data_IF_511639822778
#
_entry.id   IF_511639822778
#
_cell.length_a   1.000
_cell.length_b   1.000
_cell.length_c   1.000
_cell.angle_alpha   90.00
_cell.angle_beta   90.00
_cell.angle_gamma   90.00
#
_symmetry.space_group_name_H-M   'P 1'
#
loop_
_entity.id
_entity.type
_entity.pdbx_description
1 polymer ?
#
# COMPACT_ATOMS: atom_id res chain seq x y z
N UNK A 1 -28.63 -15.23 39.57
CA UNK A 1 -27.57 -14.92 37.90
C UNK A 1 -27.42 -13.30 37.80
N UNK A 2 -26.27 -12.93 38.32
CA UNK A 2 -25.66 -11.51 38.91
C UNK A 2 -25.00 -10.75 37.29
N UNK A 3 -25.83 -10.20 36.16
CA UNK A 3 -24.91 -9.77 35.48
C UNK A 3 -23.82 -8.47 35.78
N UNK A 4 -22.82 -8.63 35.22
CA UNK A 4 -21.46 -8.22 36.13
C UNK A 4 -21.43 -7.10 34.55
N UNK A 5 -22.07 -5.66 35.03
CA UNK A 5 -21.85 -4.81 34.98
C UNK A 5 -20.48 -4.45 34.24
N UNK A 6 -20.28 -4.00 32.94
CA UNK A 6 -18.75 -3.72 32.12
C UNK A 6 -18.77 -2.52 32.18
N UNK A 7 -17.70 -1.17 33.06
CA UNK A 7 -18.25 0.13 32.92
C UNK A 7 -17.70 0.07 32.04
N UNK A 8 -18.46 1.06 30.94
CA UNK A 8 -18.03 1.63 29.50
C UNK A 8 -16.85 2.81 29.82
N UNK A 9 -15.95 2.07 28.98
CA UNK A 9 -14.62 3.15 29.51
C UNK A 9 -14.86 4.79 28.75
N UNK A 10 -14.98 6.02 29.91
CA UNK A 10 -15.35 6.95 30.00
C UNK A 10 -14.12 7.59 28.68
N UNK A 11 -14.09 8.02 27.37
CA UNK A 11 -13.44 8.10 26.49
C UNK A 11 -13.09 9.98 27.00
N UNK A 12 -12.19 10.48 27.31
CA UNK A 12 -11.31 11.51 27.64
C UNK A 12 -11.78 12.57 26.09
N UNK A 13 -11.65 13.81 26.18
CA UNK A 13 -12.13 14.81 25.81
C UNK A 13 -10.73 14.41 23.97
N UNK A 14 -11.87 14.06 23.29
CA UNK A 14 -11.03 13.99 21.82
C UNK A 14 -10.87 15.55 21.01
N UNK A 15 -9.23 15.44 21.08
CA UNK A 15 -8.54 16.33 20.74
C UNK A 15 -9.24 16.61 19.58
N UNK A 16 -9.31 17.96 19.23
CA UNK A 16 -9.71 18.19 17.72
C UNK A 16 -8.88 17.32 16.62
N UNK A 17 -9.23 16.42 15.62
CA UNK A 17 -8.31 16.57 14.53
C UNK A 17 -7.54 16.98 14.31
N UNK A 18 -6.38 16.78 13.79
CA UNK A 18 -5.25 18.18 13.00
C UNK A 18 -5.30 18.23 11.53
N UNK A 19 -5.59 19.30 11.21
CA UNK A 19 -6.15 19.87 9.38
C UNK A 19 -5.16 20.86 9.59
N UNK A 20 -4.51 20.40 8.00
CA UNK A 20 -3.40 20.88 7.50
C UNK A 20 -4.05 21.03 6.06
N UNK A 21 -3.74 22.40 5.61
CA UNK A 21 -4.33 23.00 4.47
C UNK A 21 -4.01 22.34 2.67
N UNK A 22 -4.74 22.32 2.13
CA UNK A 22 -4.10 21.42 0.95
C UNK A 22 -2.81 22.28 0.49
N UNK A 23 -1.44 21.54 0.26
CA UNK A 23 -0.95 22.82 -0.67
C UNK A 23 -1.36 23.23 -2.24
N UNK A 24 -0.98 23.61 -2.31
CA UNK A 24 -1.25 24.63 -4.06
C UNK A 24 -1.48 23.27 -5.05
N UNK A 25 -0.58 22.69 -5.22
CA UNK A 25 -0.61 21.02 -6.32
C UNK A 25 -1.55 20.50 -5.60
N UNK A 26 -1.82 19.96 -4.46
CA UNK A 26 -2.35 19.08 -4.32
C UNK A 26 -3.73 19.39 -4.40
N UNK A 27 -3.95 20.53 -4.44
CA UNK A 27 -5.40 21.44 -4.74
C UNK A 27 -5.67 21.18 -5.77
N UNK A 28 -4.87 21.70 -7.23
CA UNK A 28 -4.80 21.15 -8.58
C UNK A 28 -4.67 19.96 -8.95
N UNK A 29 -4.26 18.76 -8.28
CA UNK A 29 -4.42 17.56 -8.25
C UNK A 29 -5.82 17.07 -8.26
N UNK A 30 -6.24 17.59 -7.07
CA UNK A 30 -7.75 17.24 -6.54
C UNK A 30 -8.54 17.77 -7.65
N UNK A 31 -8.47 19.04 -8.30
CA UNK A 31 -9.71 19.70 -9.51
C UNK A 31 -9.30 19.26 -10.71
N UNK A 32 -8.02 18.17 -10.90
CA UNK A 32 -7.97 17.52 -12.02
C UNK A 32 -8.32 16.34 -12.00
N UNK A 33 -8.54 15.68 -10.93
CA UNK A 33 -9.39 14.29 -10.53
C UNK A 33 -10.20 13.80 -11.78
N UNK A 34 -10.59 13.57 -12.24
CA UNK A 34 -11.69 12.12 -13.23
C UNK A 34 -11.50 10.81 -12.80
N UNK A 35 -13.01 10.52 -12.06
CA UNK A 35 -13.13 9.38 -12.09
C UNK A 35 -13.10 8.22 -12.94
N UNK A 36 -12.89 8.57 -13.85
CA UNK A 36 -12.51 7.57 -15.43
C UNK A 36 -11.61 7.40 -15.73
N UNK A 37 -10.71 8.50 -15.07
CA UNK A 37 -8.84 8.16 -15.24
C UNK A 37 -8.41 8.53 -14.11
N UNK A 38 -7.98 7.81 -12.63
CA UNK A 38 -7.73 7.98 -11.62
C UNK A 38 -6.19 8.50 -11.60
N UNK A 39 -5.54 9.20 -11.23
CA UNK A 39 -3.63 9.57 -11.03
C UNK A 39 -3.57 8.72 -9.85
N UNK A 40 -2.73 7.27 -10.27
CA UNK A 40 -1.97 7.18 -8.75
C UNK A 40 -0.57 6.55 -8.92
N UNK A 41 0.24 6.56 -8.49
CA UNK A 41 1.62 6.07 -8.51
C UNK A 41 1.62 4.95 -7.84
N UNK A 42 2.22 3.77 -8.58
CA UNK A 42 2.24 2.46 -7.86
C UNK A 42 3.90 1.89 -8.12
N UNK A 43 4.09 0.63 -7.00
CA UNK A 43 5.32 0.30 -7.10
C UNK A 43 5.55 -0.98 -7.05
N UNK A 44 6.15 -1.74 -7.72
CA UNK A 44 6.18 -3.30 -7.37
C UNK A 44 7.24 -3.65 -7.09
N UNK A 45 7.58 -4.26 -5.89
CA UNK A 45 9.28 -5.00 -5.38
C UNK A 45 8.83 -6.63 -5.44
N UNK A 46 9.46 -7.50 -5.78
CA UNK A 46 9.59 -8.17 -6.51
C UNK A 46 10.35 -9.38 -5.30
N UNK A 47 10.11 -10.24 -4.70
CA UNK A 47 10.50 -10.58 -3.71
C UNK A 47 10.85 -12.29 -4.04
N UNK A 48 11.69 -13.26 -3.63
CA UNK A 48 11.75 -14.40 -3.79
C UNK A 48 10.90 -14.98 -2.20
N UNK A 49 10.89 -16.03 -2.82
CA UNK A 49 9.72 -16.53 -1.58
C UNK A 49 8.57 -16.09 -0.99
N UNK A 50 7.80 -16.74 0.18
CA UNK A 50 6.82 -16.40 0.78
C UNK A 50 7.01 -15.78 1.48
N UNK A 51 6.10 -14.57 2.17
CA UNK A 51 6.47 -13.84 3.16
C UNK A 51 4.95 -14.00 4.17
N UNK A 52 5.22 -13.88 5.39
CA UNK A 52 4.80 -14.17 6.52
C UNK A 52 3.22 -13.04 6.74
N UNK A 53 2.07 -13.27 6.08
CA UNK A 53 1.05 -12.42 6.07
C UNK A 53 1.15 -11.42 7.09
N UNK A 54 1.10 -12.17 8.40
CA UNK A 54 0.88 -11.34 9.64
C UNK A 54 2.21 -10.30 10.47
N UNK A 55 2.57 -10.88 9.89
CA UNK A 55 4.16 -10.31 10.72
C UNK A 55 4.37 -8.66 9.51
N UNK A 56 3.92 -9.07 8.08
CA UNK A 56 3.89 -7.77 7.25
C UNK A 56 2.77 -6.85 7.38
N UNK A 57 1.66 -7.36 7.77
CA UNK A 57 0.77 -6.38 8.19
C UNK A 57 1.04 -5.72 9.80
N UNK A 58 1.85 -6.32 10.40
CA UNK A 58 2.33 -5.81 11.81
C UNK A 58 3.72 -4.51 11.38
N UNK A 59 4.60 -4.79 10.29
CA UNK A 59 5.58 -4.16 9.88
C UNK A 59 4.96 -2.66 8.96
N UNK A 60 3.88 -3.13 8.27
CA UNK A 60 3.51 -2.45 7.47
C UNK A 60 2.58 -1.17 8.35
N UNK A 61 2.04 -1.30 8.96
CA UNK A 61 1.36 -1.20 10.21
C UNK A 61 2.20 -0.02 10.87
N UNK A 62 3.64 -0.55 11.23
CA UNK A 62 4.33 -0.26 12.11
C UNK A 62 4.80 1.37 11.18
N UNK A 63 5.28 1.26 10.10
CA UNK A 63 5.62 1.52 9.35
C UNK A 63 5.11 3.01 9.01
N UNK A 64 3.54 3.12 8.55
CA UNK A 64 2.57 3.74 8.56
C UNK A 64 2.72 4.68 9.60
N UNK A 65 2.55 4.31 10.91
CA UNK A 65 2.62 5.03 12.25
C UNK A 65 4.15 5.97 12.66
N UNK A 66 5.20 5.56 11.92
CA UNK A 66 6.60 6.01 12.03
C UNK A 66 6.54 7.20 10.66
N UNK A 67 5.82 7.11 9.77
CA UNK A 67 5.47 8.45 8.93
C UNK A 67 4.16 9.41 8.89
N UNK A 68 3.38 9.48 10.13
CA UNK A 68 2.07 10.25 10.19
C UNK A 68 1.98 10.77 9.43
N UNK A 69 2.62 11.78 8.20
CA UNK A 69 1.88 12.16 6.94
C UNK A 69 1.36 11.73 6.28
N UNK A 70 1.87 10.02 6.14
CA UNK A 70 1.45 9.34 5.26
C UNK A 70 -0.20 9.21 5.90
N UNK A 71 -0.39 8.71 7.13
CA UNK A 71 -1.87 8.33 7.97
C UNK A 71 -2.57 10.22 7.53
N UNK A 72 -3.23 10.22 6.43
CA UNK A 72 -4.45 11.85 6.43
C UNK A 72 -5.01 11.07 5.28
N UNK A 73 -6.43 11.55 5.73
CA UNK A 73 -7.61 11.71 4.69
C UNK A 73 -7.70 13.11 4.35
N UNK A 74 -8.41 13.52 3.12
CA UNK A 74 -9.67 14.33 2.44
C UNK A 74 -10.67 14.83 3.91
N UNK A 75 -10.38 16.13 4.85
CA UNK A 75 -10.80 16.43 5.99
C UNK A 75 -12.33 16.23 5.09
N UNK A 76 -13.43 15.78 5.83
CA UNK A 76 -15.00 15.98 5.38
C UNK A 76 -15.64 17.30 4.91
N UNK A 77 -15.88 17.48 3.77
CA UNK A 77 -16.02 19.30 3.44
C UNK A 77 -17.45 19.66 3.61
N UNK A 78 -17.57 20.72 4.34
CA UNK A 78 -18.84 21.67 3.97
C UNK A 78 -18.91 22.35 2.92
N UNK A 79 -20.08 22.59 2.52
CA UNK A 79 -20.66 22.79 0.72
C UNK A 79 -20.29 24.39 0.68
N UNK A 80 -20.04 25.36 1.96
CA UNK A 80 -19.71 26.48 1.91
C UNK A 80 -17.48 26.63 2.04
N UNK A 81 -17.00 25.68 1.86
CA UNK A 81 -15.70 25.83 2.63
C UNK A 81 -15.32 25.59 0.69
N UNK A 82 -14.31 26.88 0.46
CA UNK A 82 -13.57 27.05 -0.68
C UNK A 82 -12.03 26.25 -0.89
N UNK A 83 -11.70 25.51 -0.04
CA UNK A 83 -10.44 25.12 0.18
C UNK A 83 -10.70 23.37 1.04
N UNK A 84 -9.85 22.60 0.39
CA UNK A 84 -9.41 21.34 0.91
C UNK A 84 -8.70 21.30 1.71
N UNK A 85 -8.77 20.26 2.96
CA UNK A 85 -7.90 20.55 4.40
C UNK A 85 -7.80 18.53 4.18
N UNK A 86 -6.20 18.41 4.55
CA UNK A 86 -5.75 17.43 4.85
C UNK A 86 -6.36 16.81 6.70
N UNK A 87 -6.78 15.44 6.85
CA UNK A 87 -7.36 15.22 8.34
C UNK A 87 -5.81 14.43 8.74
N UNK A 88 -5.08 14.76 9.97
CA UNK A 88 -4.09 13.56 10.61
C UNK A 88 -5.18 12.44 10.79
N UNK A 89 -4.59 11.09 10.87
CA UNK A 89 -5.33 9.94 11.47
C UNK A 89 -4.05 9.34 12.61
N UNK A 90 -4.62 8.77 13.37
CA UNK A 90 -3.53 8.19 14.43
C UNK A 90 -3.14 6.75 14.02
N UNK A 91 -4.25 6.09 13.57
CA UNK A 91 -4.64 4.60 12.56
C UNK A 91 -5.29 4.91 11.25
N UNK A 92 -4.54 3.92 10.55
CA UNK A 92 -5.48 3.83 9.19
C UNK A 92 -7.24 3.62 9.68
N UNK A 93 -7.83 4.01 8.96
CA UNK A 93 -9.42 3.99 8.38
C UNK A 93 -9.66 2.45 8.32
N UNK A 94 -8.90 1.93 7.21
CA UNK A 94 -9.42 0.56 6.82
C UNK A 94 -8.15 -0.39 6.79
N UNK A 95 -8.44 -1.76 6.19
CA UNK A 95 -7.30 -2.42 6.03
C UNK A 95 -6.65 -1.96 5.18
N UNK A 96 -5.19 -1.95 4.68
CA UNK A 96 -4.66 -1.36 3.85
C UNK A 96 -3.84 -2.34 3.03
N UNK A 97 -3.49 -3.46 4.06
CA UNK A 97 -2.83 -4.76 3.12
C UNK A 97 -3.76 -5.97 2.93
N UNK A 98 -3.51 -6.01 1.40
CA UNK A 98 -4.61 -7.13 1.08
C UNK A 98 -3.65 -8.29 0.28
N UNK A 99 -4.86 -9.46 0.37
CA UNK A 99 -4.33 -10.55 -0.09
C UNK A 99 -4.53 -11.16 -1.01
N UNK A 100 -4.59 -10.74 -2.81
CA UNK A 100 -5.70 -11.22 -3.55
C UNK A 100 -5.81 -12.81 -3.24
N UNK A 101 -6.60 -13.64 -3.70
CA UNK A 101 -6.61 -15.01 -4.24
C UNK A 101 -5.31 -15.42 -5.32
N UNK A 102 -4.52 -16.25 -5.20
CA UNK A 102 -3.35 -16.66 -6.29
C UNK A 102 -4.08 -17.09 -7.34
N UNK A 103 -3.69 -16.56 -8.17
CA UNK A 103 -3.87 -16.78 -9.65
C UNK A 103 -2.79 -16.40 -11.02
N UNK A 104 -2.61 -17.11 -11.90
CA UNK A 104 -1.84 -16.49 -13.04
C UNK A 104 -2.28 -15.32 -13.20
N UNK A 105 -3.11 -14.54 -13.20
CA UNK A 105 -3.99 -13.45 -13.95
C UNK A 105 -3.60 -12.43 -12.48
N UNK A 106 -3.25 -12.94 -11.17
CA UNK A 106 -3.19 -12.06 -9.97
C UNK A 106 -2.70 -11.18 -10.37
N UNK A 107 -1.16 -10.84 -10.58
CA UNK A 107 -0.49 -9.69 -10.88
C UNK A 107 -0.93 -8.46 -11.88
N UNK A 108 -1.61 -9.22 -12.78
CA UNK A 108 -2.46 -8.43 -14.30
C UNK A 108 -3.37 -7.65 -13.74
N UNK A 109 -4.44 -8.52 -12.87
CA UNK A 109 -5.50 -7.97 -12.32
C UNK A 109 -5.15 -6.90 -10.68
N UNK A 110 -4.38 -7.04 -10.48
CA UNK A 110 -3.58 -5.71 -9.16
C UNK A 110 -3.30 -4.69 -10.07
N UNK A 111 -2.33 -4.80 -11.29
CA UNK A 111 -1.97 -3.80 -12.26
C UNK A 111 -3.13 -3.20 -12.81
N UNK A 112 -4.25 -4.25 -13.46
CA UNK A 112 -5.20 -2.96 -14.09
C UNK A 112 -6.24 -2.53 -12.94
N UNK A 113 -6.21 -2.68 -11.38
CA UNK A 113 -6.89 -2.06 -10.58
C UNK A 113 -6.43 -0.86 -10.23
N UNK A 114 -5.15 -0.47 -10.46
CA UNK A 114 -4.08 0.32 -9.99
C UNK A 114 -4.70 1.18 -10.93
N UNK A 115 -4.87 1.09 -12.08
CA UNK A 115 -5.24 2.19 -13.41
C UNK A 115 -6.67 2.23 -13.29
N UNK A 116 -7.04 1.61 -12.87
CA UNK A 116 -8.80 1.94 -12.63
C UNK A 116 -9.39 2.44 -11.75
N UNK A 117 -8.76 2.51 -11.22
CA UNK A 117 -9.47 2.50 -9.11
C UNK A 117 -8.19 3.35 -8.30
N UNK A 118 -8.20 4.13 -8.22
CA UNK A 118 -6.98 5.17 -7.22
C UNK A 118 -7.95 4.69 -5.36
N UNK A 119 -7.07 4.66 -4.69
CA UNK A 119 -7.30 4.59 -3.24
C UNK A 119 -8.22 5.77 -2.91
N UNK A 120 -9.51 6.02 -2.07
CA UNK A 120 -10.27 6.86 -1.93
C UNK A 120 -9.30 8.19 -0.76
N UNK A 121 -9.16 9.18 -1.10
CA UNK A 121 -9.05 10.40 -0.28
C UNK A 121 -9.75 10.25 0.87
N UNK A 122 -11.11 9.95 1.14
CA UNK A 122 -11.56 9.98 2.40
C UNK A 122 -10.94 9.05 2.89
N UNK A 123 -10.34 8.33 2.94
CA UNK A 123 -9.81 7.28 3.96
C UNK A 123 -8.54 7.47 4.21
N UNK A 124 -7.88 7.48 5.42
CA UNK A 124 -6.33 7.22 5.68
C UNK A 124 -5.86 5.71 5.77
N UNK A 125 -4.91 5.34 5.06
CA UNK A 125 -4.14 6.43 4.14
C UNK A 125 -4.66 6.06 2.74
N UNK A 126 -4.69 7.43 1.68
CA UNK A 126 -5.14 6.95 0.44
C UNK A 126 -3.78 6.08 -0.29
N UNK A 127 -3.66 5.07 0.49
CA UNK A 127 -2.51 3.84 -0.28
C UNK A 127 -3.68 2.89 -0.34
N UNK A 128 -2.93 1.51 -1.27
CA UNK A 128 -3.55 0.07 -1.12
C UNK A 128 -1.92 -1.07 -1.14
N UNK A 129 -1.90 -1.43 -0.16
CA UNK A 129 -1.14 -2.80 -0.36
C UNK A 129 -1.13 -4.26 -1.02
N UNK A 130 -1.34 -4.47 -2.48
CA UNK A 130 -1.70 -6.05 -2.28
C UNK A 130 -0.26 -7.19 -2.42
N UNK A 131 -0.71 -8.09 -2.31
CA UNK A 131 0.48 -9.49 -1.68
C UNK A 131 0.40 -10.11 -2.62
N UNK A 132 0.67 -10.39 -4.02
CA UNK A 132 0.60 -11.15 -4.95
C UNK A 132 0.94 -12.18 -4.82
N UNK A 133 1.04 -13.23 -4.51
CA UNK A 133 1.70 -14.82 -3.77
C UNK A 133 1.97 -15.13 -5.30
N UNK A 134 3.27 -15.89 -5.99
CA UNK A 134 3.34 -16.85 -7.17
C UNK A 134 3.66 -16.29 -8.16
N UNK A 135 4.16 -14.77 -8.16
CA UNK A 135 3.79 -14.16 -8.81
C UNK A 135 5.78 -13.16 -8.97
N UNK A 136 6.15 -13.32 -8.16
CA UNK A 136 7.57 -13.04 -8.12
C UNK A 136 8.40 -14.07 -8.58
N UNK A 137 10.03 -13.75 -8.63
CA UNK A 137 10.87 -14.58 -9.14
C UNK A 137 10.82 -15.91 -7.91
N UNK A 138 11.37 -17.19 -8.33
CA UNK A 138 11.69 -17.87 -8.18
C UNK A 138 12.50 -17.85 -7.23
N UNK A 139 12.52 -18.68 -6.34
CA UNK A 139 14.38 -18.35 -4.97
C UNK A 139 15.16 -19.05 -6.17
N UNK A 140 16.58 -18.68 -5.87
CA UNK A 140 17.74 -19.22 -6.63
C UNK A 140 17.49 -18.36 -8.55
N UNK A 141 16.82 -17.88 -9.26
CA UNK A 141 16.23 -16.97 -9.78
C UNK A 141 17.82 -16.01 -9.45
N UNK A 142 18.86 -15.96 -9.33
CA UNK A 142 20.04 -14.51 -9.87
C UNK A 142 19.53 -14.33 -11.21
N UNK A 143 19.08 -13.05 -11.46
CA UNK A 143 19.42 -12.12 -13.00
C UNK A 143 20.60 -12.26 -13.35
N UNK A 144 20.54 -13.55 -14.31
CA UNK A 144 21.80 -14.40 -15.29
C UNK A 144 21.38 -13.35 -16.49
N UNK A 145 22.71 -11.92 -16.36
CA UNK A 145 22.71 -10.86 -17.66
C UNK A 145 23.29 -11.99 -18.56
N UNK A 146 22.41 -11.94 -19.87
CA UNK A 146 22.61 -13.11 -21.04
C UNK A 146 23.92 -13.55 -21.22
N UNK A 147 24.27 -14.46 -21.29
CA UNK A 147 25.07 -15.24 -22.45
C UNK A 147 24.45 -16.53 -22.67
N UNK A 148 24.45 -16.22 -23.80
CA UNK A 148 23.37 -17.22 -25.10
C UNK A 148 23.77 -18.54 -24.26
N UNK A 149 22.88 -19.31 -24.52
CA UNK A 149 22.73 -21.22 -24.20
C UNK A 149 22.32 -21.83 -25.10
N UNK A 150 22.98 -22.56 -25.80
CA UNK A 150 22.29 -23.50 -27.28
C UNK A 150 21.22 -24.47 -26.08
N UNK A 151 20.30 -24.31 -27.69
CA UNK A 151 19.47 -25.07 -27.22
C UNK A 151 19.22 -26.77 -27.67
N UNK A 152 19.77 -27.60 -26.45
CA UNK A 152 20.20 -28.91 -26.60
C UNK A 152 19.52 -29.65 -25.36
N UNK A 153 18.33 -30.10 -24.83
CA UNK A 153 18.22 -31.12 -23.88
C UNK A 153 16.28 -31.08 -24.33
N UNK A 154 15.79 -32.25 -24.20
CA UNK A 154 14.80 -32.12 -23.36
C UNK A 154 14.71 -32.33 -22.38
N UNK A 155 14.35 -31.55 -21.31
CA UNK A 155 14.69 -31.59 -19.75
C UNK A 155 13.13 -31.96 -19.51
N UNK A 156 13.27 -32.97 -18.35
CA UNK A 156 12.08 -33.90 -17.92
C UNK A 156 11.60 -32.59 -16.72
N UNK A 157 10.23 -32.86 -16.29
CA UNK A 157 9.35 -31.77 -15.40
C UNK A 157 10.51 -31.58 -14.43
N UNK A 158 10.59 -30.10 -14.36
CA UNK A 158 11.50 -29.57 -13.79
C UNK A 158 10.97 -29.15 -12.69
N UNK A 159 11.43 -29.39 -11.06
CA UNK A 159 11.17 -29.07 -10.31
C UNK A 159 10.14 -27.32 -10.10
N UNK A 160 8.99 -27.31 -9.99
CA UNK A 160 8.46 -26.39 -10.04
C UNK A 160 8.82 -25.11 -9.12
N UNK A 161 10.00 -24.84 -8.72
CA UNK A 161 10.19 -23.81 -7.57
C UNK A 161 9.54 -22.78 -7.52
N UNK A 162 9.45 -22.75 -5.97
CA UNK A 162 7.82 -21.98 -5.36
C UNK A 162 8.34 -20.39 -6.27
N UNK A 163 7.50 -19.81 -6.83
CA UNK A 163 7.13 -18.46 -7.28
C UNK A 163 7.32 -17.65 -6.03
N UNK A 164 8.13 -16.27 -6.33
CA UNK A 164 8.03 -15.94 -5.13
C UNK A 164 6.80 -14.64 -4.80
N UNK A 165 6.99 -13.66 -4.20
CA UNK A 165 5.94 -12.93 -3.75
C UNK A 165 6.15 -11.32 -4.79
N UNK A 166 5.42 -10.47 -5.20
CA UNK A 166 4.95 -9.24 -5.48
C UNK A 166 4.67 -8.67 -4.46
N UNK A 167 5.00 -7.62 -3.98
CA UNK A 167 4.51 -6.33 -3.50
C UNK A 167 4.04 -5.61 -4.39
N UNK A 168 2.93 -4.79 -4.46
CA UNK A 168 2.45 -4.19 -5.36
C UNK A 168 1.71 -3.53 -4.52
N UNK A 169 2.21 -1.85 -4.30
CA UNK A 169 1.53 -0.48 -4.02
C UNK A 169 1.20 0.16 -4.62
N UNK A 170 -0.41 0.74 -4.28
CA UNK A 170 -0.90 1.85 -5.41
C UNK A 170 -1.05 2.82 -4.17
N UNK A 171 -0.58 4.51 -4.92
CA UNK A 171 -0.96 5.29 -4.41
C UNK A 171 -1.95 6.23 -5.03
N UNK A 172 -2.66 6.77 -3.88
CA UNK A 172 -3.52 8.28 -4.60
C UNK A 172 -2.57 9.47 -5.07
N UNK A 173 -2.04 10.10 -6.27
CA UNK A 173 -1.30 11.22 -6.34
C UNK A 173 -1.43 12.09 -6.26
N UNK A 174 -2.57 12.61 -5.76
CA UNK A 174 -3.16 13.69 -4.94
C UNK A 174 -2.68 13.74 -3.72
N UNK A 175 -2.42 12.78 -2.79
CA UNK A 175 -1.98 12.54 -1.58
C UNK A 175 -0.37 12.22 -1.15
N UNK A 176 -0.03 11.90 -2.20
CA UNK A 176 1.70 11.53 -1.92
C UNK A 176 2.01 11.63 -3.55
N UNK A 177 3.23 12.35 -3.67
CA UNK A 177 4.19 12.59 -4.87
C UNK A 177 5.34 11.28 -5.15
N UNK A 178 5.79 11.51 -5.84
CA UNK A 178 6.48 10.30 -6.48
C UNK A 178 7.58 10.42 -5.30
N UNK A 179 8.78 11.11 -4.72
CA UNK A 179 9.76 10.92 -3.94
C UNK A 179 8.92 10.88 -2.76
N UNK A 180 8.54 11.20 -2.16
CA UNK A 180 7.36 11.04 -1.18
C UNK A 180 7.12 9.25 -0.65
N UNK A 181 6.93 8.33 -1.93
CA UNK A 181 6.47 7.62 -1.72
C UNK A 181 7.98 6.46 -1.86
N UNK A 182 8.83 7.13 -1.83
CA UNK A 182 9.94 5.99 -1.94
C UNK A 182 10.29 5.89 -0.38
N UNK A 183 10.01 6.51 0.06
CA UNK A 183 10.44 6.60 1.77
C UNK A 183 9.66 5.62 2.66
N UNK A 184 8.62 5.05 2.24
CA UNK A 184 7.46 4.40 2.74
C UNK A 184 8.23 2.74 2.65
N UNK A 185 8.63 2.27 1.83
CA UNK A 185 9.05 0.92 1.65
C UNK A 185 10.95 0.46 2.47
N UNK A 186 10.81 1.55 2.81
CA UNK A 186 12.38 1.46 3.79
C UNK A 186 12.90 0.36 4.88
N UNK A 187 12.79 -0.79 4.55
CA UNK A 187 13.42 -1.09 6.18
C UNK A 187 14.29 -0.52 6.61
N UNK A 188 14.09 -0.36 8.16
CA UNK A 188 15.48 -0.10 9.28
C UNK A 188 16.94 -0.97 8.67
N UNK A 189 17.87 -0.28 7.84
CA UNK A 189 18.89 -0.98 7.80
C UNK A 189 19.84 -1.45 9.07
N UNK A 190 20.17 -2.89 8.94
CA UNK A 190 20.21 -4.07 9.45
C UNK A 190 21.32 -3.25 10.26
N UNK A 191 21.62 -2.84 11.28
CA UNK A 191 22.71 -2.34 12.26
C UNK A 191 23.32 -3.62 12.45
N UNK A 192 24.09 -3.99 11.71
CA UNK A 192 25.34 -5.26 12.08
C UNK A 192 25.98 -4.44 12.94
N UNK A 193 25.89 -5.09 14.64
CA UNK A 193 26.97 -5.08 15.55
C UNK A 193 28.17 -5.93 15.19
#
# INVERSE_FOLDING_TARGET
>A
MTALDHPARAGGPAHPPVRIPFPVVDEVARHCLQEEEPETVHIEVHLPGRLDRDRLRVAFTEALRRHPRILMREAPGRWYRRRYEWELTAEPDAEVVTFPSAGRCALRDARTRALTTAPPLSLSPPIRLEVVEGAGPAEGSEASDGVGVPPGRPGGPQPRHPRGTVLFLTINHTALDGPACLRVPSPPAARTM
#
